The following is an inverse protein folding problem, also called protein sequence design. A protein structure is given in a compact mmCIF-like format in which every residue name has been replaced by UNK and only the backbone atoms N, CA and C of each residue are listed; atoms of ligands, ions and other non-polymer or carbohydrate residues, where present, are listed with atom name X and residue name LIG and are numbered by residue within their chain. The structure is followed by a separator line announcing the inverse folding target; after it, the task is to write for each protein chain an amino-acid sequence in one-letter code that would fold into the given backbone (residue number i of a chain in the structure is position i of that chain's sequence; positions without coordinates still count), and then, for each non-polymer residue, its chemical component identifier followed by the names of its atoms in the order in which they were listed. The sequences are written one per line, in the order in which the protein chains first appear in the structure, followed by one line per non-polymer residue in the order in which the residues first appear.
data_IF_589320441353
#
_entry.id   IF_589320441353
#
_cell.length_a   1.000
_cell.length_b   1.000
_cell.length_c   1.000
_cell.angle_alpha   90.00
_cell.angle_beta   90.00
_cell.angle_gamma   90.00
#
_symmetry.space_group_name_H-M   'P 1'
#
loop_
_entity.id
_entity.type
_entity.pdbx_description
1 polymer ?
#
# COMPACT_ATOMS: atom_id res chain seq x y z
N UNK A 1 -29.70 -8.20 4.43
CA UNK A 1 -30.61 -6.96 3.14
C UNK A 1 -31.54 -6.48 3.80
N UNK A 2 -30.93 -5.11 4.52
CA UNK A 2 -31.59 -4.07 4.71
C UNK A 2 -32.28 -3.37 3.00
N UNK A 3 -34.04 -3.01 3.23
CA UNK A 3 -34.24 -2.28 2.23
C UNK A 3 -34.14 -0.80 2.23
N UNK A 4 -32.94 -0.42 2.58
CA UNK A 4 -32.47 1.00 2.43
C UNK A 4 -31.71 1.18 0.69
N UNK A 5 -32.18 1.70 -0.16
CA UNK A 5 -31.94 2.38 -1.23
C UNK A 5 -30.30 2.29 -1.13
N UNK A 6 -29.53 1.58 -2.41
CA UNK A 6 -28.38 2.20 -2.62
C UNK A 6 -27.48 3.01 -1.73
N UNK A 7 -26.80 2.95 -0.83
CA UNK A 7 -25.79 3.51 0.19
C UNK A 7 -24.77 4.30 -0.36
N UNK A 8 -24.15 3.99 -2.42
CA UNK A 8 -23.16 4.30 -2.73
C UNK A 8 -23.50 3.78 -3.92
N UNK A 9 -23.48 4.72 -5.04
CA UNK A 9 -23.03 4.73 -6.52
C UNK A 9 -21.70 4.66 -6.84
N UNK A 10 -20.97 4.01 -7.83
CA UNK A 10 -19.61 3.53 -8.23
C UNK A 10 -19.95 3.84 -9.75
N UNK A 11 -18.83 4.37 -10.33
CA UNK A 11 -18.24 4.26 -11.65
C UNK A 11 -17.14 3.99 -11.94
N UNK A 12 -16.62 3.35 -13.05
CA UNK A 12 -15.16 3.35 -13.49
C UNK A 12 -14.59 4.04 -14.63
N UNK A 13 -13.72 4.97 -14.04
CA UNK A 13 -13.38 5.96 -15.39
C UNK A 13 -11.99 5.84 -16.00
N UNK A 14 -11.62 5.98 -16.97
CA UNK A 14 -10.24 6.20 -17.57
C UNK A 14 -10.13 7.35 -18.42
N UNK A 15 -8.95 7.72 -18.42
CA UNK A 15 -8.41 8.98 -19.41
C UNK A 15 -9.09 9.32 -20.58
N UNK A 16 -9.34 8.84 -21.59
CA UNK A 16 -9.76 8.64 -22.79
C UNK A 16 -11.08 8.11 -23.12
N UNK A 17 -11.71 7.26 -22.04
CA UNK A 17 -12.66 6.34 -22.10
C UNK A 17 -12.72 5.68 -22.54
N UNK A 18 -11.41 4.70 -23.03
CA UNK A 18 -10.99 3.24 -23.53
C UNK A 18 -10.87 1.91 -22.27
N UNK A 19 -11.06 0.80 -22.83
CA UNK A 19 -10.59 -0.18 -21.79
C UNK A 19 -9.12 0.06 -21.32
N UNK A 20 -8.86 -0.41 -19.77
CA UNK A 20 -7.73 -0.63 -19.44
C UNK A 20 -7.13 -1.60 -18.95
N UNK A 21 -5.88 -1.87 -19.75
CA UNK A 21 -5.51 -3.46 -19.65
C UNK A 21 -4.87 -3.08 -17.89
N UNK A 22 -5.08 -4.15 -17.04
CA UNK A 22 -4.55 -4.56 -15.82
C UNK A 22 -3.43 -5.10 -15.39
N UNK A 23 -2.45 -4.86 -14.63
CA UNK A 23 -1.39 -5.70 -14.47
C UNK A 23 -1.36 -7.03 -14.64
N UNK A 24 -2.48 -7.84 -14.54
CA UNK A 24 -2.76 -9.39 -15.03
C UNK A 24 -2.80 -9.29 -16.07
N UNK A 25 -3.07 -8.43 -17.02
CA UNK A 25 -3.63 -8.80 -18.57
C UNK A 25 -5.22 -8.71 -18.66
N UNK A 26 -6.24 -8.10 -17.75
CA UNK A 26 -7.61 -8.20 -17.93
C UNK A 26 -7.90 -7.04 -18.08
N UNK A 27 -8.89 -7.21 -18.99
CA UNK A 27 -9.70 -5.63 -19.78
C UNK A 27 -10.49 -5.17 -19.24
N UNK A 28 -10.53 -3.96 -18.55
CA UNK A 28 -11.88 -3.13 -17.69
C UNK A 28 -12.51 -2.04 -18.53
N UNK A 29 -13.39 -2.53 -18.88
CA UNK A 29 -14.15 -1.22 -19.53
C UNK A 29 -14.41 -0.56 -18.41
N UNK A 30 -13.90 1.13 -18.50
CA UNK A 30 -15.03 2.13 -18.09
C UNK A 30 -16.46 2.71 -18.64
N UNK A 31 -16.79 2.88 -17.41
CA UNK A 31 -18.15 3.77 -17.43
C UNK A 31 -18.34 4.57 -18.24
N UNK A 32 -17.33 5.76 -17.97
CA UNK A 32 -17.11 7.37 -18.94
C UNK A 32 -15.47 7.26 -18.94
N UNK A 33 -15.39 8.35 -19.50
CA UNK A 33 -14.02 9.11 -19.53
C UNK A 33 -14.12 10.29 -18.41
N UNK A 34 -12.50 9.81 -17.64
CA UNK A 34 -12.39 10.82 -16.38
C UNK A 34 -12.10 12.33 -17.04
N UNK A 35 -12.90 13.35 -16.75
CA UNK A 35 -12.88 15.09 -16.84
C UNK A 35 -12.35 15.69 -15.52
N UNK A 36 -12.33 17.07 -15.90
CA UNK A 36 -12.38 17.45 -14.59
C UNK A 36 -13.82 17.98 -14.31
N UNK A 37 -15.00 18.02 -14.85
CA UNK A 37 -16.70 18.19 -14.74
C UNK A 37 -17.09 16.78 -13.83
N UNK A 38 -16.55 15.89 -13.84
CA UNK A 38 -17.28 14.74 -12.88
C UNK A 38 -17.10 14.69 -11.95
N UNK A 39 -18.89 14.74 -11.77
CA UNK A 39 -19.66 14.53 -10.03
C UNK A 39 -19.47 13.51 -9.26
N UNK A 40 -18.40 13.49 -8.28
CA UNK A 40 -17.90 12.33 -7.38
C UNK A 40 -17.76 13.19 -5.71
N UNK A 41 -18.20 12.63 -4.94
CA UNK A 41 -17.78 13.05 -3.40
C UNK A 41 -16.27 12.20 -3.01
N UNK A 42 -15.99 11.40 -3.99
CA UNK A 42 -14.61 10.74 -3.92
C UNK A 42 -14.18 9.96 -4.74
N UNK A 43 -13.21 10.37 -5.37
CA UNK A 43 -12.00 9.63 -6.92
C UNK A 43 -11.21 8.91 -5.95
N UNK A 44 -11.05 7.85 -6.35
CA UNK A 44 -9.88 6.47 -6.09
C UNK A 44 -9.13 6.35 -7.45
N UNK A 45 -7.93 6.61 -6.95
CA UNK A 45 -7.04 6.37 -8.40
C UNK A 45 -6.27 5.19 -8.29
N UNK A 46 -6.39 4.22 -9.22
CA UNK A 46 -5.43 2.83 -8.78
C UNK A 46 -4.47 2.91 -9.85
N UNK A 47 -3.94 2.17 -9.20
CA UNK A 47 -2.60 1.87 -10.40
C UNK A 47 -1.57 0.69 -9.49
N UNK A 48 -0.78 -0.02 -9.93
CA UNK A 48 -0.06 -1.10 -10.28
C UNK A 48 1.24 -0.98 -10.40
N UNK A 49 1.59 -2.16 -11.39
CA UNK A 49 3.10 -1.96 -11.35
C UNK A 49 3.19 -1.15 -12.55
N UNK A 50 5.03 -0.43 -12.17
CA UNK A 50 5.05 0.48 -13.45
C UNK A 50 4.87 2.24 -13.15
N UNK A 51 4.38 2.54 -11.72
CA UNK A 51 3.53 3.66 -11.71
C UNK A 51 4.01 5.11 -12.22
N UNK A 52 5.70 4.79 -12.35
CA UNK A 52 6.37 6.15 -12.75
C UNK A 52 6.00 6.18 -14.46
N UNK A 53 5.59 5.02 -15.22
CA UNK A 53 5.47 5.25 -16.42
C UNK A 53 4.34 5.91 -16.64
N UNK A 54 3.02 5.90 -16.08
CA UNK A 54 1.94 6.28 -15.56
C UNK A 54 1.67 7.73 -15.49
N UNK A 55 2.48 8.48 -15.16
CA UNK A 55 2.47 9.97 -14.91
C UNK A 55 2.78 10.51 -16.20
N UNK A 56 1.71 11.35 -16.37
CA UNK A 56 1.28 12.70 -17.22
C UNK A 56 0.22 13.78 -16.89
N UNK A 57 0.82 14.69 -17.85
CA UNK A 57 0.24 16.02 -17.38
C UNK A 57 -1.16 16.23 -17.23
N UNK A 58 -1.80 15.56 -18.28
CA UNK A 58 -3.70 15.68 -18.42
C UNK A 58 -3.88 15.15 -16.92
N UNK A 59 -3.81 13.85 -16.34
CA UNK A 59 -4.45 13.24 -14.95
C UNK A 59 -3.72 13.92 -13.88
N UNK A 60 -2.39 14.85 -13.82
CA UNK A 60 -2.16 15.53 -12.71
C UNK A 60 -3.52 16.56 -12.75
N UNK A 61 -3.10 17.15 -14.22
CA UNK A 61 -3.97 18.50 -14.49
C UNK A 61 -5.50 18.49 -13.46
N UNK A 62 -6.01 17.35 -14.26
CA UNK A 62 -7.47 16.81 -13.57
C UNK A 62 -7.42 16.53 -11.92
N UNK A 63 -6.39 15.58 -11.35
CA UNK A 63 -6.53 15.55 -10.23
C UNK A 63 -6.14 17.31 -9.31
N UNK A 64 -5.92 17.66 -9.67
CA UNK A 64 -5.34 18.98 -9.30
C UNK A 64 -7.09 19.34 -9.34
N UNK A 65 -7.32 19.64 -10.42
CA UNK A 65 -8.95 20.68 -10.31
C UNK A 65 -9.75 19.76 -9.37
N UNK A 66 -9.78 18.32 -9.27
CA UNK A 66 -10.75 18.36 -9.11
C UNK A 66 -10.74 18.24 -7.43
N UNK A 67 -9.33 18.22 -7.14
CA UNK A 67 -9.04 18.59 -5.10
C UNK A 67 -9.41 19.91 -5.40
N UNK A 68 -9.44 20.86 -5.96
CA UNK A 68 -9.75 22.43 -5.37
C UNK A 68 -11.95 22.26 -5.51
N UNK A 69 -12.07 21.86 -6.39
CA UNK A 69 -13.44 21.96 -6.31
C UNK A 69 -13.94 20.82 -4.92
N UNK A 70 -13.25 20.67 -3.97
CA UNK A 70 -13.16 19.67 -2.80
C UNK A 70 -13.86 18.02 -2.91
N UNK A 71 -13.48 17.55 -4.50
CA UNK A 71 -13.49 15.96 -4.21
C UNK A 71 -12.64 15.75 -3.41
N UNK A 72 -12.75 14.71 -2.32
CA UNK A 72 -11.99 13.69 -1.55
C UNK A 72 -11.46 12.85 -2.99
N UNK A 73 -9.81 12.56 -2.44
CA UNK A 73 -9.23 12.07 -3.43
C UNK A 73 -8.62 11.15 -2.41
N UNK A 74 -8.83 9.20 -3.17
CA UNK A 74 -7.94 8.32 -2.69
C UNK A 74 -7.07 7.68 -3.96
N UNK A 75 -5.62 7.12 -3.22
CA UNK A 75 -5.16 5.96 -3.79
C UNK A 75 -5.16 5.00 -3.51
N UNK A 76 -4.95 4.05 -4.16
CA UNK A 76 -5.00 2.66 -4.32
C UNK A 76 -3.35 2.17 -4.73
N UNK A 77 -2.61 1.23 -3.85
CA UNK A 77 -1.58 0.48 -3.63
C UNK A 77 -0.56 1.35 -4.50
N UNK A 78 -0.07 1.59 -5.79
CA UNK A 78 0.96 2.31 -6.02
C UNK A 78 0.42 3.95 -6.18
N UNK A 79 -0.40 4.07 -6.50
CA UNK A 79 -1.57 5.59 -6.66
C UNK A 79 -0.87 6.83 -6.39
N UNK A 80 -0.56 6.42 -4.78
CA UNK A 80 -0.31 7.60 -3.84
C UNK A 80 1.13 7.96 -4.61
N UNK A 81 1.92 7.67 -4.84
CA UNK A 81 2.67 8.53 -6.26
C UNK A 81 2.18 9.22 -7.13
N UNK A 82 1.03 9.20 -7.96
CA UNK A 82 0.61 9.64 -9.03
C UNK A 82 -0.12 11.15 -8.01
N UNK A 83 -0.44 10.79 -7.10
CA UNK A 83 -0.91 11.89 -6.30
C UNK A 83 0.06 12.67 -5.33
N UNK A 84 1.66 12.30 -5.04
CA UNK A 84 2.57 13.01 -4.27
C UNK A 84 2.90 14.08 -6.07
N UNK A 85 3.02 13.29 -7.22
CA UNK A 85 3.62 14.16 -8.37
C UNK A 85 2.84 15.46 -8.89
N UNK A 86 1.26 14.95 -8.27
CA UNK A 86 0.51 16.06 -8.49
C UNK A 86 0.23 17.03 -7.50
N UNK A 87 1.34 16.95 -6.45
CA UNK A 87 1.49 18.22 -4.81
C UNK A 87 0.47 18.03 -4.16
N UNK A 88 -0.33 16.76 -3.99
CA UNK A 88 -1.54 16.34 -3.56
C UNK A 88 -2.10 16.03 -2.18
N UNK A 89 -0.60 15.39 -1.70
CA UNK A 89 -0.32 14.93 -0.53
C UNK A 89 0.47 15.68 0.56
N UNK A 90 1.17 17.13 0.53
CA UNK A 90 1.46 17.97 1.33
C UNK A 90 0.80 18.12 2.52
N UNK A 91 1.39 17.95 3.96
CA UNK A 91 0.80 17.89 5.11
C UNK A 91 -0.54 16.87 5.03
N UNK A 92 -0.35 15.34 4.90
CA UNK A 92 -0.97 14.90 4.85
C UNK A 92 -0.08 13.42 4.93
N UNK A 93 -0.68 12.52 5.78
CA UNK A 93 -0.32 11.09 6.30
C UNK A 93 -0.84 10.55 4.68
N UNK A 94 -0.09 9.99 4.56
CA UNK A 94 0.24 8.75 3.02
C UNK A 94 0.37 7.48 3.43
N UNK A 95 0.17 6.38 3.14
CA UNK A 95 0.76 4.85 2.63
C UNK A 95 0.94 4.63 1.16
N UNK A 96 2.20 4.09 0.79
CA UNK A 96 2.10 3.23 -0.65
C UNK A 96 2.17 1.32 -0.50
N UNK A 97 1.84 1.20 -1.30
CA UNK A 97 2.56 -0.21 -1.50
C UNK A 97 3.89 -0.35 -0.91
N UNK A 98 4.04 -1.58 0.09
CA UNK A 98 5.03 -1.42 0.54
C UNK A 98 7.05 -1.55 -0.27
N UNK A 99 7.09 -2.18 -1.55
CA UNK A 99 7.79 -1.88 -2.65
C UNK A 99 7.93 -0.63 -2.56
N UNK A 100 7.40 0.12 -2.97
CA UNK A 100 7.74 1.81 -3.38
C UNK A 100 7.82 2.38 -2.02
N UNK A 101 7.53 2.35 -1.06
CA UNK A 101 8.02 3.12 -0.21
C UNK A 101 8.89 3.82 0.27
N UNK A 102 10.37 3.17 -0.07
CA UNK A 102 11.55 3.71 0.40
C UNK A 102 11.66 4.88 -1.24
N UNK A 103 11.59 4.27 -2.25
CA UNK A 103 11.95 4.80 -2.79
C UNK A 103 11.01 6.44 -3.33
N UNK A 104 9.34 6.05 -2.96
CA UNK A 104 8.49 7.26 -2.31
C UNK A 104 9.12 8.14 -1.56
N UNK A 105 9.81 8.00 -0.26
CA UNK A 105 10.17 8.34 0.74
C UNK A 105 11.75 9.61 -0.11
N UNK A 106 12.77 8.73 -1.01
CA UNK A 106 13.39 9.38 -1.17
C UNK A 106 12.93 10.35 -2.42
N UNK A 107 12.40 10.14 -2.96
CA UNK A 107 12.11 11.11 -4.40
C UNK A 107 10.75 12.31 -3.83
N UNK A 108 10.50 12.30 -2.63
CA UNK A 108 9.42 13.05 -1.74
C UNK A 108 9.97 12.95 -0.15
N UNK A 109 10.87 13.90 0.35
CA UNK A 109 11.49 13.64 1.60
C UNK A 109 9.94 14.20 2.49
N UNK A 110 9.25 15.55 1.69
CA UNK A 110 8.75 16.32 2.67
C UNK A 110 7.55 15.96 3.08
N UNK A 111 7.26 14.46 2.87
CA UNK A 111 5.91 13.97 2.73
C UNK A 111 6.29 12.76 3.93
N UNK A 112 4.58 13.12 4.60
CA UNK A 112 4.40 11.65 5.50
C UNK A 112 4.30 10.12 5.39
N UNK A 113 5.11 10.25 4.47
CA UNK A 113 4.74 8.09 4.28
C UNK A 113 5.25 7.47 4.76
N UNK A 114 3.66 6.44 5.66
CA UNK A 114 3.45 5.38 6.64
C UNK A 114 4.15 4.60 5.93
N UNK A 115 4.11 3.66 6.82
CA UNK A 115 3.94 2.09 6.83
C UNK A 115 2.80 0.95 6.97
N UNK A 116 1.91 2.24 7.41
CA UNK A 116 0.51 1.51 7.69
C UNK A 116 0.02 0.85 6.32
N UNK A 117 -1.15 0.19 7.00
CA UNK A 117 -1.82 -0.47 5.45
C UNK A 117 -2.87 0.26 5.04
N UNK A 118 -3.56 1.33 5.28
CA UNK A 118 -3.91 2.30 4.90
C UNK A 118 -3.65 3.69 5.54
N UNK A 119 -4.08 4.78 5.08
CA UNK A 119 -4.38 5.95 5.64
C UNK A 119 -5.69 7.29 5.69
N UNK A 120 -6.77 7.78 6.30
CA UNK A 120 -7.36 8.05 6.31
C UNK A 120 -6.47 9.68 6.34
N UNK A 121 -6.81 10.64 6.08
CA UNK A 121 -6.10 12.17 6.40
C UNK A 121 -7.45 12.84 6.16
N UNK A 122 -8.21 13.59 6.82
CA UNK A 122 -8.98 14.70 5.84
C UNK A 122 -9.71 14.28 4.67
N UNK A 123 -9.45 14.81 3.91
CA UNK A 123 -10.16 14.61 1.97
C UNK A 123 -8.76 13.99 1.46
N UNK A 124 -8.42 12.80 1.93
CA UNK A 124 -7.03 12.13 1.47
C UNK A 124 -7.05 10.56 1.72
N UNK A 125 -7.20 9.81 1.41
CA UNK A 125 -7.16 8.27 1.89
C UNK A 125 -6.13 7.83 1.06
N UNK A 126 -5.64 6.82 1.01
CA UNK A 126 -4.16 5.90 0.63
C UNK A 126 -4.62 4.62 0.96
N UNK A 127 -4.07 3.41 0.51
CA UNK A 127 -4.03 2.22 0.96
C UNK A 127 -2.73 1.27 -0.03
N UNK A 128 -2.07 0.17 1.32
CA UNK A 128 -1.03 -0.41 0.79
C UNK A 128 -1.35 -1.34 -1.07
N UNK A 129 -2.68 -1.40 -1.17
CA UNK A 129 -2.95 -2.08 -2.61
C UNK A 129 -3.57 -3.54 -1.17
N UNK A 130 -3.71 -4.42 -2.90
CA UNK A 130 -4.09 -6.01 -2.29
C UNK A 130 -5.47 -5.73 -1.40
N UNK A 131 -5.56 -6.71 -0.67
CA UNK A 131 -6.91 -6.83 0.55
C UNK A 131 -6.89 -5.50 1.38
N UNK A 132 -6.01 -4.53 1.29
CA UNK A 132 -5.56 -3.10 2.71
C UNK A 132 -7.05 -2.43 1.47
N UNK A 133 -7.38 -2.00 0.46
CA UNK A 133 -8.23 -1.61 -0.44
C UNK A 133 -9.90 -1.26 0.44
N UNK A 134 -10.25 -2.90 0.62
CA UNK A 134 -11.29 -3.79 1.49
C UNK A 134 -11.52 -2.78 2.81
N UNK A 135 -10.33 -2.76 3.63
CA UNK A 135 -10.22 -2.89 4.99
C UNK A 135 -10.33 -1.23 4.74
N UNK A 136 -9.88 -0.61 3.89
CA UNK A 136 -9.96 0.98 3.96
C UNK A 136 -11.27 1.37 3.51
N UNK A 137 -11.83 0.33 2.51
CA UNK A 137 -13.43 0.82 2.42
C UNK A 137 -14.20 0.54 3.75
N UNK A 138 -14.30 -0.84 4.22
CA UNK A 138 -15.07 -1.04 5.51
C UNK A 138 -14.69 0.35 6.60
N UNK A 139 -13.36 0.69 7.03
CA UNK A 139 -13.20 1.62 7.45
C UNK A 139 -14.09 3.08 7.46
N UNK A 140 -14.37 3.06 6.25
CA UNK A 140 -15.21 4.50 5.03
C UNK A 140 -16.67 4.05 5.93
N UNK A 141 -17.35 3.17 5.86
CA UNK A 141 -18.38 2.28 6.06
C UNK A 141 -18.87 2.74 7.35
N UNK A 142 -17.32 1.93 8.31
CA UNK A 142 -17.70 2.38 9.77
C UNK A 142 -18.41 4.08 9.95
N UNK A 143 -16.99 4.79 9.30
CA UNK A 143 -17.23 6.49 9.84
C UNK A 143 -18.76 6.94 9.34
N UNK A 144 -19.21 6.66 8.01
CA UNK A 144 -20.30 6.70 7.48
C UNK A 144 -21.46 6.26 8.05
N UNK A 145 -21.77 4.93 8.39
CA UNK A 145 -22.65 4.57 8.46
C UNK A 145 -22.77 3.25 9.61
N UNK A 146 -21.48 3.31 10.19
CA UNK A 146 -21.50 2.83 11.46
C UNK A 146 -20.81 0.77 11.55
N UNK A 147 -20.44 0.64 12.60
CA UNK A 147 -19.71 -0.99 12.56
C UNK A 147 -20.26 -1.69 12.18
N UNK A 148 -21.69 -1.88 12.94
CA UNK A 148 -22.54 -2.79 12.08
C UNK A 148 -23.31 -3.29 10.75
N UNK A 149 -23.09 -2.52 10.02
CA UNK A 149 -23.17 -2.53 8.11
C UNK A 149 -22.01 -2.60 8.28
N UNK A 150 -20.80 -2.21 8.34
CA UNK A 150 -19.48 -2.82 7.91
C UNK A 150 -19.28 -4.39 8.13
N UNK A 151 -19.03 -4.75 9.35
CA UNK A 151 -19.37 -5.81 9.94
C UNK A 151 -20.59 -6.67 9.02
N UNK A 152 -21.29 -6.64 8.79
CA UNK A 152 -22.38 -7.48 7.89
C UNK A 152 -21.56 -7.24 6.47
N UNK A 153 -20.83 -6.54 5.95
CA UNK A 153 -20.48 -6.36 4.59
C UNK A 153 -19.25 -7.32 4.59
N UNK A 154 -18.19 -7.49 5.50
CA UNK A 154 -17.21 -8.38 6.04
C UNK A 154 -18.08 -9.36 6.54
N UNK A 155 -19.08 -9.88 6.77
CA UNK A 155 -19.40 -11.07 6.66
C UNK A 155 -19.70 -11.39 5.31
N UNK A 156 -20.30 -11.02 4.77
CA UNK A 156 -20.94 -11.04 3.56
C UNK A 156 -19.46 -11.18 2.42
N UNK A 157 -18.44 -11.11 2.68
CA UNK A 157 -17.54 -10.59 1.62
C UNK A 157 -16.07 -11.80 2.59
N UNK A 158 -17.21 -12.82 3.47
CA UNK A 158 -15.81 -13.99 4.49
C UNK A 158 -14.31 -13.26 4.60
N UNK A 159 -14.57 -11.95 4.93
CA UNK A 159 -13.65 -11.31 5.61
C UNK A 159 -13.65 -11.24 6.97
N UNK A 160 -12.79 -12.30 7.42
CA UNK A 160 -12.43 -12.45 8.67
C UNK A 160 -12.27 -11.63 10.04
N UNK A 161 -11.45 -10.52 9.51
CA UNK A 161 -11.24 -9.76 9.98
C UNK A 161 -11.32 -8.04 9.63
N UNK A 162 -12.32 -6.84 10.08
CA UNK A 162 -11.59 -5.52 9.53
C UNK A 162 -10.37 -5.04 10.44
N UNK A 163 -9.36 -5.01 9.61
CA UNK A 163 -8.03 -4.92 9.66
C UNK A 163 -7.71 -2.91 10.17
N UNK A 164 -6.86 -2.52 10.93
CA UNK A 164 -6.76 -1.49 11.80
C UNK A 164 -5.91 -0.57 10.53
N UNK A 165 -5.65 0.68 10.27
CA UNK A 165 -4.51 1.33 9.78
C UNK A 165 -3.28 1.03 10.10
N UNK A 166 -2.94 0.86 11.61
CA UNK A 166 -1.56 0.30 11.90
C UNK A 166 -1.15 -1.42 11.86
N UNK A 167 -2.09 -1.93 11.18
CA UNK A 167 -1.84 -3.02 10.93
C UNK A 167 -0.48 -3.15 9.34
N UNK A 168 0.39 -4.25 9.98
CA UNK A 168 1.29 -4.45 8.83
C UNK A 168 0.72 -4.87 7.52
N UNK A 169 1.56 -4.10 6.64
CA UNK A 169 1.03 -4.51 5.17
C UNK A 169 1.85 -6.37 4.91
N UNK A 170 2.77 -6.44 5.39
CA UNK A 170 3.47 -7.51 5.39
C UNK A 170 3.35 -8.47 6.31
N UNK A 171 3.34 -9.72 5.39
CA UNK A 171 3.09 -10.70 7.35
C UNK A 171 4.23 -10.35 7.61
N UNK A 172 4.31 -10.98 9.09
CA UNK A 172 5.66 -10.78 9.91
C UNK A 172 6.55 -11.79 9.20
N UNK A 173 7.36 -11.49 9.61
CA UNK A 173 9.04 -12.42 9.52
C UNK A 173 8.89 -13.83 9.96
N UNK A 174 8.42 -14.04 11.09
CA UNK A 174 7.59 -15.23 11.58
C UNK A 174 6.85 -15.95 10.88
N UNK A 175 5.95 -15.46 10.62
CA UNK A 175 4.60 -15.72 9.60
C UNK A 175 5.27 -15.96 7.55
N UNK A 176 6.01 -15.23 7.45
CA UNK A 176 6.99 -15.58 5.93
C UNK A 176 7.85 -16.55 5.73
N UNK A 177 8.67 -16.82 7.00
CA UNK A 177 10.37 -17.76 7.27
C UNK A 177 9.33 -18.98 7.85
N UNK A 178 8.42 -18.82 8.41
CA UNK A 178 7.69 -20.26 8.89
C UNK A 178 8.81 -20.57 10.21
N UNK A 179 9.52 -19.56 10.61
CA UNK A 179 11.05 -19.73 11.72
C UNK A 179 10.09 -19.08 13.26
N UNK A 180 10.04 -19.51 14.12
CA UNK A 180 10.30 -18.42 15.34
C UNK A 180 11.67 -18.16 15.84
N UNK A 181 13.11 -18.52 15.34
CA UNK A 181 13.57 -18.29 16.29
C UNK A 181 13.93 -16.66 16.71
N UNK A 182 14.16 -16.03 17.58
CA UNK A 182 14.48 -14.44 17.49
C UNK A 182 15.57 -13.75 17.26
N UNK A 183 16.16 -14.91 17.37
CA UNK A 183 17.67 -13.72 16.92
C UNK A 183 18.19 -14.23 15.26
N UNK A 184 17.43 -15.36 14.65
CA UNK A 184 17.48 -15.40 13.38
C UNK A 184 16.07 -14.07 12.46
N UNK A 185 14.97 -13.62 12.92
CA UNK A 185 13.88 -13.34 12.66
C UNK A 185 14.63 -11.29 12.96
N UNK A 186 15.27 -11.18 14.33
CA UNK A 186 16.13 -10.14 14.29
C UNK A 186 17.18 -9.52 13.55
N UNK A 187 17.38 -10.98 12.69
CA UNK A 187 18.98 -10.68 11.57
C UNK A 187 18.26 -10.20 10.28
N UNK A 188 16.97 -11.02 10.12
CA UNK A 188 16.73 -10.93 8.84
C UNK A 188 15.86 -9.28 8.58
N UNK A 189 15.08 -8.91 9.94
CA UNK A 189 14.95 -7.45 9.88
C UNK A 189 16.01 -6.59 9.83
N UNK A 190 16.72 -6.74 10.71
CA UNK A 190 18.40 -5.99 10.04
C UNK A 190 18.86 -5.55 8.87
N UNK A 191 18.81 -7.16 8.37
CA UNK A 191 19.41 -7.06 6.80
C UNK A 191 18.43 -6.26 6.38
N UNK A 192 16.51 -6.57 5.74
CA UNK A 192 15.85 -5.91 5.32
C UNK A 192 15.83 -4.43 5.26
N UNK A 193 15.65 -3.83 6.94
CA UNK A 193 16.48 -2.34 7.10
C UNK A 193 17.27 -1.68 6.29
N UNK A 194 18.27 -2.47 5.82
CA UNK A 194 19.70 -1.93 5.21
C UNK A 194 19.74 -2.70 3.67
N UNK A 195 19.02 -2.78 2.93
CA UNK A 195 19.08 -3.64 1.44
C UNK A 195 19.72 -2.27 0.75
N UNK A 196 20.23 -1.30 1.05
CA UNK A 196 20.73 0.07 -0.15
C UNK A 196 22.02 0.19 0.27
N UNK A 197 22.50 0.13 1.84
CA UNK A 197 24.08 -0.48 2.51
C UNK A 197 24.15 -1.16 3.10
N UNK A 198 24.39 -2.96 2.19
CA UNK A 198 24.53 -4.37 2.94
C UNK A 198 25.37 -3.94 4.61
N UNK A 199 25.12 -4.56 5.14
CA UNK A 199 25.96 -4.55 6.96
C UNK A 199 26.82 -5.78 6.10
N UNK A 200 28.16 -6.02 6.64
CA UNK A 200 28.99 -6.81 6.54
C UNK A 200 28.40 -8.20 7.56
N UNK A 201 28.93 -9.19 7.44
CA UNK A 201 28.71 -10.08 8.27
C UNK A 201 28.92 -10.01 9.93
N UNK A 202 30.06 -9.13 10.06
CA UNK A 202 30.44 -8.78 11.42
C UNK A 202 30.01 -7.96 11.74
N UNK A 203 29.23 -6.85 11.10
CA UNK A 203 28.53 -5.79 11.66
C UNK A 203 26.71 -6.39 11.42
N UNK A 204 26.66 -6.77 10.59
CA UNK A 204 25.09 -7.83 11.07
C UNK A 204 24.91 -8.81 12.38
N UNK A 205 25.74 -9.36 12.52
CA UNK A 205 26.62 -10.07 13.57
C UNK A 205 26.39 -9.38 14.86
N UNK A 206 26.92 -8.15 15.09
CA UNK A 206 27.28 -7.36 16.14
C UNK A 206 25.57 -6.86 16.86
N UNK A 207 24.67 -6.07 15.49
CA UNK A 207 23.64 -5.49 15.56
C UNK A 207 22.93 -6.72 16.00
N UNK A 208 22.92 -7.84 15.88
CA UNK A 208 21.73 -8.73 16.28
C UNK A 208 21.71 -9.59 17.33
N UNK A 209 23.59 -9.13 17.76
CA UNK A 209 23.74 -9.40 19.19
C UNK A 209 24.08 -11.00 19.62
N UNK A 210 24.63 -11.54 18.38
CA UNK A 210 25.11 -13.08 18.39
C UNK A 210 27.00 -13.06 17.75
N UNK A 211 27.33 -14.71 17.60
CA UNK A 211 28.37 -14.47 17.17
C UNK A 211 28.43 -14.79 15.60
N UNK A 212 29.46 -14.72 14.73
CA UNK A 212 29.25 -14.86 13.26
C UNK A 212 29.21 -16.16 13.22
N UNK A 213 29.65 -17.46 14.24
CA UNK A 213 29.45 -18.54 14.09
C UNK A 213 28.04 -18.70 14.11
N UNK A 214 27.35 -18.15 15.12
CA UNK A 214 25.86 -18.38 15.25
C UNK A 214 24.97 -17.86 14.57
N UNK A 215 25.29 -16.94 13.95
CA UNK A 215 25.09 -16.08 12.17
C UNK A 215 24.70 -17.36 11.26
N UNK A 216 26.28 -17.82 10.91
CA UNK A 216 25.85 -18.82 9.83
C UNK A 216 25.43 -19.86 10.26
N UNK A 217 25.22 -20.48 11.62
CA UNK A 217 24.33 -21.40 11.67
C UNK A 217 22.86 -21.53 11.69
N UNK A 218 22.59 -20.26 12.47
CA UNK A 218 20.91 -20.19 12.45
C UNK A 218 20.44 -20.24 10.95
N UNK A 219 20.90 -19.34 9.75
CA UNK A 219 20.73 -19.25 8.62
C UNK A 219 20.67 -20.64 7.79
N UNK A 220 22.00 -21.32 8.05
CA UNK A 220 21.98 -22.27 7.11
C UNK A 220 20.97 -23.70 7.94
N UNK A 221 20.44 -23.77 9.26
CA UNK A 221 19.87 -24.67 10.20
C UNK A 221 18.43 -24.28 9.54
N UNK A 222 17.49 -22.83 9.76
CA UNK A 222 16.71 -22.57 9.16
C UNK A 222 16.12 -21.69 8.14
N UNK A 223 17.28 -21.45 6.99
CA UNK A 223 16.44 -21.29 5.69
C UNK A 223 17.23 -21.74 4.85
N UNK A 224 18.33 -22.84 5.10
CA UNK A 224 19.14 -23.64 4.30
C UNK A 224 20.08 -22.56 3.34
N UNK A 225 20.28 -21.41 4.11
CA UNK A 225 21.16 -20.42 2.89
C UNK A 225 22.56 -20.10 3.71
N UNK A 226 23.42 -19.47 3.14
CA UNK A 226 24.33 -18.53 3.85
C UNK A 226 23.65 -17.22 4.16
N UNK A 227 24.13 -16.39 5.37
CA UNK A 227 23.41 -14.75 5.12
C UNK A 227 24.05 -14.05 3.71
N UNK A 228 24.90 -14.24 3.25
CA UNK A 228 25.16 -13.50 1.82
C UNK A 228 24.31 -14.02 1.20
N UNK A 229 23.88 -15.28 0.47
CA UNK A 229 23.35 -15.92 -0.07
C UNK A 229 21.39 -15.21 -0.08
N UNK A 230 21.13 -15.31 1.57
CA UNK A 230 19.82 -14.43 1.73
C UNK A 230 19.74 -12.93 1.87
N UNK A 231 20.64 -12.27 1.32
CA UNK A 231 20.91 -10.77 1.18
C UNK A 231 20.92 -10.64 -0.46
N UNK A 232 21.12 -10.97 -1.24
CA UNK A 232 20.99 -11.65 -2.37
C UNK A 232 19.50 -11.30 -3.09
N UNK A 233 18.80 -12.68 -2.16
CA UNK A 233 17.84 -12.78 -2.41
C UNK A 233 16.63 -11.56 -2.09
N UNK A 234 17.52 -11.07 -1.05
CA UNK A 234 15.82 -10.08 -0.21
C UNK A 234 16.48 -8.54 -1.40
N UNK A 235 17.30 -8.51 -2.12
CA UNK A 235 17.33 -7.39 -3.20
C UNK A 235 17.18 -7.67 -4.61
#
# INVERSE_FOLDING_TARGET
RANQGDLYEWEILSLNGDPVCSSNGIFIDPNDKLDENVKTDILFVCSGLNVMNKVNRPLLGILRKLARRGVHLGSLCTASYLLAKAGLLSNRKTTIHWENSLSMKEEFPDLDVTNNLFEIDRDRYSCSGGTSSLDLMLNIIIENHGTNLAKSVSDQLIHERIRYSSDYQRMSLRSRLGVSHPKLLSSVSIMEENLEEPLSHKELSKKANISLRQLERLFNKYLSCTPNQYYLKLR
#
